data_IF_084949453014
#
_entry.id   IF_084949453014
#
_cell.length_a   1.000
_cell.length_b   1.000
_cell.length_c   1.000
_cell.angle_alpha   90.00
_cell.angle_beta   90.00
_cell.angle_gamma   90.00
#
_symmetry.space_group_name_H-M   'P 1'
#
loop_
_entity.id
_entity.type
_entity.pdbx_description
1 polymer ?
#
# COMPACT_ATOMS: atom_id res chain seq x y z
N UNK A 1 -32.37 -33.95 6.69
CA UNK A 1 -32.37 -32.03 5.35
C UNK A 1 -30.93 -31.52 5.47
N UNK A 2 -30.08 -32.09 4.48
CA UNK A 2 -28.54 -31.46 3.83
C UNK A 2 -28.40 -30.20 4.70
N UNK A 3 -27.44 -29.71 5.61
CA UNK A 3 -26.97 -28.74 6.21
C UNK A 3 -26.29 -27.90 4.92
N UNK A 4 -27.04 -27.30 4.44
CA UNK A 4 -26.21 -26.75 3.02
C UNK A 4 -25.15 -25.98 3.56
N UNK A 5 -23.88 -26.01 3.36
CA UNK A 5 -22.63 -25.76 3.81
C UNK A 5 -22.67 -24.03 3.66
N UNK A 6 -22.75 -23.55 4.66
CA UNK A 6 -22.63 -22.38 4.95
C UNK A 6 -21.77 -21.24 5.02
N UNK A 7 -21.75 -20.13 4.03
CA UNK A 7 -20.40 -19.23 3.77
C UNK A 7 -20.58 -17.92 4.25
N UNK A 8 -19.07 -17.21 4.78
CA UNK A 8 -18.77 -16.27 5.80
C UNK A 8 -18.60 -15.20 4.14
N UNK A 9 -18.89 -14.01 4.44
CA UNK A 9 -18.12 -13.16 3.85
C UNK A 9 -17.83 -11.99 4.33
N UNK A 10 -16.42 -11.79 4.23
CA UNK A 10 -16.08 -10.62 5.26
C UNK A 10 -15.74 -9.21 3.31
N UNK A 11 -16.63 -8.81 3.61
CA UNK A 11 -16.18 -7.14 2.15
C UNK A 11 -17.08 -5.96 2.78
N UNK A 12 -16.08 -4.87 2.41
CA UNK A 12 -14.84 -5.30 2.19
C UNK A 12 -13.78 -5.58 3.41
N UNK A 13 -12.69 -6.09 2.91
CA UNK A 13 -11.58 -6.15 4.23
C UNK A 13 -10.77 -4.66 4.59
N UNK A 14 -11.31 -4.10 5.29
CA UNK A 14 -11.03 -2.81 6.27
C UNK A 14 -9.67 -2.25 6.28
N UNK A 15 -8.96 -1.17 6.28
CA UNK A 15 -7.85 -0.91 6.80
C UNK A 15 -6.52 -1.79 5.77
N UNK A 16 -7.02 -1.62 5.17
CA UNK A 16 -6.11 -2.26 3.82
C UNK A 16 -6.14 -0.99 2.55
N UNK A 17 -5.00 -1.09 1.52
CA UNK A 17 -4.93 -0.72 0.54
C UNK A 17 -5.17 -1.54 -0.59
N UNK A 18 -6.03 -0.94 -1.34
CA UNK A 18 -6.84 -2.01 -2.57
C UNK A 18 -8.40 -2.43 -1.69
N UNK A 19 -9.00 -3.26 -2.96
CA UNK A 19 -9.86 -3.78 -2.56
C UNK A 19 -9.88 -5.18 -2.55
N UNK A 20 -10.37 -5.99 -0.91
CA UNK A 20 -10.19 -7.35 -1.05
C UNK A 20 -11.38 -7.97 -0.53
N UNK A 21 -11.50 -9.32 -0.75
CA UNK A 21 -12.64 -9.93 0.13
C UNK A 21 -12.21 -11.14 0.49
N UNK A 22 -12.41 -11.72 1.71
CA UNK A 22 -12.36 -12.97 2.46
C UNK A 22 -13.72 -13.76 2.32
N UNK A 23 -13.81 -14.99 2.13
CA UNK A 23 -14.87 -16.41 2.33
C UNK A 23 -13.74 -17.35 2.95
N UNK A 24 -15.05 -17.30 3.78
CA UNK A 24 -14.40 -18.85 4.66
C UNK A 24 -16.02 -18.94 4.40
N UNK A 25 -15.72 -20.98 4.31
CA UNK A 25 -16.85 -21.68 3.85
C UNK A 25 -16.77 -22.73 4.80
N UNK A 26 -17.95 -22.99 5.77
CA UNK A 26 -17.69 -23.75 6.82
C UNK A 26 -18.47 -25.57 6.46
N UNK A 27 -18.34 -26.50 6.82
CA UNK A 27 -18.84 -28.22 6.64
C UNK A 27 -20.10 -27.61 7.26
N UNK A 28 -20.62 -28.97 7.05
CA UNK A 28 -22.32 -29.29 7.54
C UNK A 28 -22.38 -29.28 9.31
N UNK A 29 -20.98 -29.50 9.91
CA UNK A 29 -20.75 -29.58 11.55
C UNK A 29 -19.81 -28.08 12.05
N UNK A 30 -20.15 -26.99 10.89
CA UNK A 30 -19.77 -25.70 10.78
C UNK A 30 -18.70 -25.58 11.47
N UNK A 31 -17.32 -26.32 10.81
CA UNK A 31 -15.81 -26.35 11.55
C UNK A 31 -15.80 -25.44 9.62
N UNK A 32 -14.86 -25.05 9.82
CA UNK A 32 -13.86 -24.00 8.20
C UNK A 32 -13.29 -25.76 7.85
N UNK A 33 -14.32 -25.33 6.79
CA UNK A 33 -12.78 -26.25 5.48
C UNK A 33 -12.70 -25.63 4.62
N UNK A 34 -12.91 -23.98 4.09
CA UNK A 34 -11.89 -23.53 3.51
C UNK A 34 -11.91 -21.44 3.67
N UNK A 35 -10.70 -21.39 3.85
CA UNK A 35 -11.00 -19.71 3.72
C UNK A 35 -10.25 -19.43 2.04
N UNK A 36 -10.60 -18.28 1.85
CA UNK A 36 -9.86 -17.27 0.50
C UNK A 36 -9.92 -15.95 0.15
N UNK A 37 -9.07 -15.40 0.16
CA UNK A 37 -8.94 -14.18 -0.19
C UNK A 37 -8.74 -14.31 -1.54
N UNK A 38 -9.53 -12.91 -2.39
CA UNK A 38 -9.75 -12.37 -2.78
C UNK A 38 -9.43 -10.97 -3.50
N UNK A 39 -8.66 -10.85 -4.28
CA UNK A 39 -8.45 -9.26 -5.07
C UNK A 39 -9.50 -9.42 -6.23
N UNK A 40 -10.39 -8.30 -5.86
CA UNK A 40 -11.80 -8.37 -6.63
C UNK A 40 -11.58 -7.06 -7.71
N UNK A 41 -10.13 -6.39 -8.10
CA UNK A 41 -10.36 -5.12 -8.82
C UNK A 41 -9.26 -5.81 -10.07
N UNK A 42 -9.33 -5.73 -10.96
CA UNK A 42 -8.62 -5.69 -12.21
C UNK A 42 -8.16 -4.13 -12.87
N UNK A 43 -7.22 -3.70 -13.37
CA UNK A 43 -6.76 -2.74 -14.49
C UNK A 43 -6.63 -3.32 -16.06
N UNK A 44 -5.43 -4.27 -15.81
CA UNK A 44 -5.05 -4.02 -16.98
C UNK A 44 -3.73 -3.29 -17.99
N UNK A 45 -3.37 -3.09 -16.65
CA UNK A 45 -1.46 -2.02 -17.03
C UNK A 45 -0.72 -2.38 -18.38
N UNK A 46 -0.33 -3.81 -18.02
CA UNK A 46 0.53 -4.08 -18.68
C UNK A 46 -0.04 -4.32 -20.22
N UNK A 47 -1.14 -4.46 -20.68
CA UNK A 47 -1.95 -4.30 -22.12
C UNK A 47 -1.94 -2.89 -22.55
N UNK A 48 -2.32 -1.90 -21.48
CA UNK A 48 -2.61 -0.80 -22.24
C UNK A 48 -1.28 0.17 -21.96
N UNK A 49 -0.43 -0.16 -21.63
CA UNK A 49 0.90 0.37 -21.72
C UNK A 49 1.36 0.44 -23.02
N UNK A 50 1.22 -0.63 -23.70
CA UNK A 50 1.65 -1.48 -25.06
C UNK A 50 1.70 -0.11 -26.30
N UNK A 51 2.04 0.34 -26.71
CA UNK A 51 2.24 1.20 -27.76
C UNK A 51 2.85 3.06 -27.15
N UNK A 52 2.37 2.71 -26.02
CA UNK A 52 3.25 4.08 -25.50
C UNK A 52 5.12 4.42 -25.35
N UNK A 53 5.23 5.75 -25.84
CA UNK A 53 6.59 5.97 -25.79
C UNK A 53 6.98 5.21 -24.58
N UNK A 54 8.49 4.69 -24.16
CA UNK A 54 8.89 4.22 -23.22
C UNK A 54 9.17 5.15 -21.81
N UNK A 55 9.59 6.58 -22.47
CA UNK A 55 9.99 7.79 -21.25
C UNK A 55 8.78 7.79 -20.45
N UNK A 56 7.20 7.81 -21.34
CA UNK A 56 6.02 8.14 -20.35
C UNK A 56 5.73 6.92 -19.02
N UNK A 57 6.58 5.28 -18.99
CA UNK A 57 6.08 4.90 -18.13
C UNK A 57 6.45 5.01 -16.88
N UNK A 58 7.53 5.87 -16.29
CA UNK A 58 7.54 6.04 -14.77
C UNK A 58 6.29 7.25 -14.51
N UNK A 59 5.64 7.89 -15.14
CA UNK A 59 4.43 8.64 -15.21
C UNK A 59 3.07 7.56 -15.46
N UNK A 60 3.26 7.06 -16.39
CA UNK A 60 1.90 6.02 -15.92
C UNK A 60 1.43 5.16 -15.16
N UNK A 61 2.98 4.37 -14.15
CA UNK A 61 2.76 3.22 -13.63
C UNK A 61 2.63 3.62 -12.15
N UNK A 62 2.63 4.82 -12.04
CA UNK A 62 3.20 5.43 -10.60
C UNK A 62 1.52 5.53 -10.15
N UNK A 63 0.52 5.35 -11.15
CA UNK A 63 -1.00 5.74 -11.05
C UNK A 63 -1.46 4.40 -10.61
N UNK A 64 -1.03 3.50 -10.25
CA UNK A 64 -1.68 2.00 -9.80
C UNK A 64 -1.64 2.10 -8.66
N UNK A 65 -0.80 2.99 -7.50
CA UNK A 65 -1.16 2.69 -6.10
C UNK A 65 -0.88 4.37 -5.46
N UNK A 66 -1.66 4.52 -4.88
CA UNK A 66 -1.48 5.72 -4.41
C UNK A 66 -0.70 5.91 -3.22
N UNK A 67 0.11 4.65 -2.64
CA UNK A 67 0.51 4.59 -1.05
C UNK A 67 2.02 4.52 -1.78
N UNK A 68 2.51 3.58 -2.77
CA UNK A 68 3.44 3.15 -3.58
C UNK A 68 4.08 4.31 -4.99
N UNK A 69 3.49 5.27 -5.13
CA UNK A 69 3.35 5.81 -6.68
C UNK A 69 5.23 5.99 -6.77
N UNK A 70 6.14 6.18 -5.64
CA UNK A 70 7.20 6.67 -5.84
C UNK A 70 8.34 5.45 -6.19
N UNK A 71 7.61 4.08 -5.78
CA UNK A 71 8.43 2.64 -5.50
C UNK A 71 8.29 2.44 -7.32
N UNK A 72 7.16 2.59 -7.82
CA UNK A 72 6.76 2.48 -9.35
C UNK A 72 7.55 3.33 -10.53
N UNK A 73 7.34 4.55 -10.03
CA UNK A 73 8.23 5.39 -10.56
C UNK A 73 9.58 5.18 -10.73
N UNK A 74 10.19 4.50 -9.69
CA UNK A 74 11.95 4.51 -10.07
C UNK A 74 11.95 3.25 -10.47
N UNK A 75 11.10 2.56 -10.25
CA UNK A 75 11.18 0.84 -10.80
C UNK A 75 11.19 0.83 -12.05
N UNK A 76 10.17 1.83 -13.30
CA UNK A 76 10.09 1.89 -14.53
C UNK A 76 11.32 3.02 -14.79
N UNK A 77 11.63 3.87 -13.66
CA UNK A 77 13.08 4.99 -14.27
C UNK A 77 14.34 3.92 -14.21
N UNK A 78 14.68 2.60 -13.65
CA UNK A 78 15.76 1.95 -13.85
C UNK A 78 15.89 0.85 -15.28
N UNK A 79 14.76 0.44 -14.93
CA UNK A 79 13.86 -0.06 -16.64
C UNK A 79 14.39 0.34 -17.90
N UNK A 80 14.25 1.86 -17.35
CA UNK A 80 14.49 2.74 -18.88
C UNK A 80 15.94 3.11 -18.80
N UNK A 81 16.77 3.24 -17.68
CA UNK A 81 18.27 3.22 -17.85
C UNK A 81 18.81 2.10 -18.67
N UNK A 82 17.93 1.13 -18.65
CA UNK A 82 18.95 -0.59 -19.41
C UNK A 82 18.14 -0.32 -20.65
N UNK A 83 16.78 -0.14 -21.24
CA UNK A 83 16.85 0.36 -22.12
C UNK A 83 17.43 1.01 -23.32
N UNK A 84 17.79 2.35 -22.62
CA UNK A 84 18.70 3.22 -22.80
C UNK A 84 20.54 3.14 -23.21
N UNK A 85 20.66 1.80 -22.25
CA UNK A 85 21.92 1.07 -21.91
C UNK A 85 23.12 1.39 -21.13
N UNK A 86 22.28 1.78 -20.25
CA UNK A 86 23.21 2.25 -18.72
C UNK A 86 22.12 1.81 -17.70
N UNK A 87 23.93 0.59 -17.06
CA UNK A 87 23.64 0.10 -16.00
C UNK A 87 22.87 1.28 -14.63
N UNK A 88 21.95 0.88 -14.12
CA UNK A 88 21.49 1.63 -13.05
C UNK A 88 22.20 1.89 -11.93
N UNK A 89 23.52 0.96 -11.63
CA UNK A 89 24.72 1.12 -10.45
C UNK A 89 25.49 1.95 -11.37
N UNK A 90 25.51 2.48 -12.66
CA UNK A 90 26.59 3.55 -12.88
C UNK A 90 26.60 5.03 -13.11
N UNK A 91 25.29 5.04 -12.36
CA UNK A 91 24.46 6.47 -12.64
C UNK A 91 25.31 7.30 -11.75
N UNK A 92 25.33 8.57 -12.02
CA UNK A 92 25.88 10.08 -11.82
C UNK A 92 25.48 9.50 -10.15
N UNK A 93 26.79 9.55 -9.15
CA UNK A 93 26.37 9.78 -7.77
C UNK A 93 25.14 10.63 -7.25
N UNK A 94 24.90 11.70 -7.72
CA UNK A 94 24.41 12.67 -7.81
C UNK A 94 22.75 11.78 -7.96
N UNK A 95 22.46 11.01 -9.08
CA UNK A 95 20.99 10.53 -9.63
C UNK A 95 21.07 9.48 -8.93
N UNK A 96 22.10 8.43 -8.34
CA UNK A 96 22.02 7.53 -7.19
C UNK A 96 21.41 7.75 -5.99
N UNK A 97 21.97 8.97 -5.44
CA UNK A 97 21.74 9.78 -4.50
C UNK A 97 20.09 10.00 -4.01
N UNK A 98 20.06 10.38 -5.22
CA UNK A 98 18.74 11.46 -5.03
C UNK A 98 17.74 10.40 -5.15
N UNK A 99 17.95 9.13 -6.17
CA UNK A 99 16.89 8.26 -6.11
C UNK A 99 16.44 7.15 -5.14
N UNK A 100 17.81 7.07 -4.17
CA UNK A 100 18.08 6.24 -2.65
C UNK A 100 17.09 7.38 -1.85
N UNK A 101 17.47 8.96 -1.78
CA UNK A 101 16.59 9.51 -0.50
C UNK A 101 15.26 9.61 -0.66
N UNK A 102 15.01 9.88 -1.94
CA UNK A 102 13.75 9.40 -2.63
C UNK A 102 12.60 8.55 -2.34
N UNK A 103 13.21 7.01 -2.58
CA UNK A 103 13.04 5.79 -1.51
C UNK A 103 13.03 5.84 -0.76
N UNK A 104 14.00 6.00 -0.12
CA UNK A 104 13.65 6.03 1.93
C UNK A 104 12.68 6.96 1.98
N UNK A 105 12.42 8.05 1.61
CA UNK A 105 11.61 8.95 1.86
C UNK A 105 9.66 8.10 2.13
N UNK A 106 9.75 7.17 0.40
CA UNK A 106 8.88 6.68 0.69
C UNK A 106 8.52 5.25 1.27
N UNK A 107 9.48 4.97 1.81
CA UNK A 107 9.60 3.29 2.76
C UNK A 107 9.39 4.17 4.16
N UNK A 108 9.70 5.09 4.64
CA UNK A 108 9.28 6.38 5.93
C UNK A 108 7.96 6.52 6.18
N UNK A 109 7.49 6.70 4.79
CA UNK A 109 6.17 7.63 5.00
C UNK A 109 5.17 6.09 4.82
N UNK A 110 5.21 5.67 4.32
CA UNK A 110 4.74 3.95 3.86
C UNK A 110 4.45 3.18 5.16
N UNK A 111 5.79 2.91 5.77
CA UNK A 111 5.81 2.46 7.01
C UNK A 111 4.70 3.22 7.96
N UNK A 112 4.84 4.71 8.08
CA UNK A 112 4.24 5.29 9.36
C UNK A 112 2.82 5.40 8.73
N UNK A 113 2.48 5.35 7.64
CA UNK A 113 1.25 5.34 7.07
C UNK A 113 0.43 4.15 7.75
N UNK A 114 1.00 2.88 7.62
CA UNK A 114 0.36 1.56 7.56
C UNK A 114 0.30 1.03 9.42
N UNK A 115 1.71 1.52 9.90
CA UNK A 115 1.75 1.42 11.52
C UNK A 115 0.75 2.19 11.84
N UNK A 116 0.87 2.97 11.59
CA UNK A 116 0.02 4.55 12.41
C UNK A 116 -1.65 4.21 12.77
N UNK A 117 -1.81 3.96 10.69
CA UNK A 117 -3.22 4.33 10.94
C UNK A 117 -4.10 2.88 10.05
N UNK A 118 -3.28 1.83 9.94
CA UNK A 118 -3.97 0.57 9.39
C UNK A 118 -3.79 -0.36 10.92
N UNK A 119 -2.62 -0.89 10.80
CA UNK A 119 -2.31 -1.88 12.43
C UNK A 119 -2.67 -1.40 13.64
N UNK A 120 -2.24 -0.24 14.27
CA UNK A 120 -2.31 0.20 15.21
C UNK A 120 -3.21 0.09 16.15
N UNK A 121 -4.80 -0.04 15.41
CA UNK A 121 -5.89 0.43 16.19
C UNK A 121 -6.04 -0.97 16.84
N UNK A 122 -5.87 -2.27 15.68
CA UNK A 122 -5.79 -3.59 16.77
C UNK A 122 -4.81 -3.85 17.54
N UNK A 123 -4.01 -3.26 17.61
CA UNK A 123 -2.43 -3.69 18.38
C UNK A 123 -3.04 -2.78 19.76
N UNK A 124 -3.56 -1.89 20.09
CA UNK A 124 -3.62 -0.97 20.84
C UNK A 124 -5.10 -1.47 21.93
N UNK A 125 -6.17 -1.36 21.09
CA UNK A 125 -7.51 -2.20 21.42
C UNK A 125 -7.67 -3.17 21.79
N UNK A 126 -6.50 -4.05 20.83
CA UNK A 126 -7.20 -5.64 20.76
C UNK A 126 -8.06 -5.73 19.43
N UNK A 127 -7.92 -6.99 18.84
CA UNK A 127 -8.87 -7.70 17.75
C UNK A 127 -10.26 -7.55 18.23
N UNK A 128 -10.98 -7.86 19.21
CA UNK A 128 -12.18 -8.04 19.71
C UNK A 128 -12.47 -6.62 20.52
N UNK A 129 -11.86 -5.80 20.28
CA UNK A 129 -12.98 -4.17 20.52
C UNK A 129 -13.61 -3.90 19.82
N UNK A 130 -14.85 -2.96 19.91
CA UNK A 130 -15.64 -2.59 19.50
C UNK A 130 -15.25 -2.22 18.46
N UNK A 131 -16.12 -1.93 17.29
CA UNK A 131 -15.54 -1.17 15.41
C UNK A 131 -15.86 -0.08 15.60
N UNK A 132 -15.94 0.60 16.56
CA UNK A 132 -15.77 1.88 16.59
C UNK A 132 -14.86 2.54 17.72
N UNK A 133 -13.79 1.62 17.98
CA UNK A 133 -12.33 1.42 19.03
C UNK A 133 -11.08 1.34 17.57
N UNK A 134 -11.97 0.08 16.85
CA UNK A 134 -10.65 0.05 15.88
C UNK A 134 -10.40 0.59 14.73
N UNK A 135 -10.10 2.26 15.17
CA UNK A 135 -9.82 3.09 14.13
C UNK A 135 -9.04 4.36 14.05
N UNK A 136 -8.01 4.92 13.35
CA UNK A 136 -7.35 5.85 13.25
C UNK A 136 -7.40 6.88 14.28
N UNK A 137 -9.06 7.11 14.09
CA UNK A 137 -9.93 8.36 15.08
C UNK A 137 -9.86 7.96 16.08
N UNK A 138 -10.20 6.85 16.67
CA UNK A 138 -10.27 6.35 18.59
C UNK A 138 -8.58 6.27 18.88
N UNK A 139 -7.58 5.89 17.80
CA UNK A 139 -6.65 6.16 18.38
C UNK A 139 -6.21 7.68 18.46
N UNK A 140 -6.45 8.46 17.45
CA UNK A 140 -6.65 9.63 18.03
C UNK A 140 -7.03 10.79 19.09
N UNK A 141 -8.12 9.96 19.44
CA UNK A 141 -8.89 10.51 20.23
C UNK A 141 -7.93 9.94 22.29
N UNK A 142 -7.92 8.80 22.46
CA UNK A 142 -7.65 8.23 23.52
C UNK A 142 -5.87 7.95 22.95
N UNK A 143 -5.33 8.00 22.45
CA UNK A 143 -3.49 7.92 21.81
C UNK A 143 -2.81 9.32 21.55
N UNK A 144 -3.75 10.12 21.33
CA UNK A 144 -3.30 12.07 20.56
C UNK A 144 -1.94 12.01 20.32
N UNK A 145 -0.95 11.63 21.44
CA UNK A 145 0.54 12.33 21.13
C UNK A 145 1.01 11.02 19.99
N UNK A 146 0.64 9.45 20.35
CA UNK A 146 1.09 8.69 19.23
C UNK A 146 0.58 8.97 18.02
N UNK A 147 -0.88 9.20 17.85
CA UNK A 147 -1.37 9.07 16.66
C UNK A 147 -0.62 11.08 16.02
N UNK A 148 -0.24 11.74 16.42
CA UNK A 148 0.63 13.36 16.31
C UNK A 148 1.71 12.90 15.85
N UNK A 149 2.52 11.50 16.17
CA UNK A 149 4.00 11.11 15.83
C UNK A 149 3.74 10.59 14.76
N UNK A 150 2.71 9.62 14.41
CA UNK A 150 2.46 8.83 13.44
C UNK A 150 2.05 9.94 12.16
N UNK A 151 1.54 10.83 11.93
CA UNK A 151 0.96 12.39 11.18
C UNK A 151 2.24 12.90 10.57
N UNK A 152 2.99 13.48 12.02
CA UNK A 152 4.86 13.94 11.76
C UNK A 152 5.48 13.12 10.74
N UNK A 153 5.43 11.98 11.35
CA UNK A 153 6.23 10.78 10.42
C UNK A 153 6.54 11.01 8.98
N UNK A 154 5.09 10.71 8.68
CA UNK A 154 4.44 10.39 7.50
C UNK A 154 4.74 11.81 6.53
N UNK A 155 3.98 12.56 7.66
CA UNK A 155 4.67 14.05 6.54
C UNK A 155 5.84 14.06 6.47
N UNK A 156 6.60 14.10 7.49
CA UNK A 156 8.26 14.08 6.94
C UNK A 156 8.55 13.44 5.82
N UNK A 157 7.98 12.11 5.53
CA UNK A 157 8.97 11.14 4.48
C UNK A 157 8.00 11.81 2.96
N UNK A 158 6.25 12.41 3.35
CA UNK A 158 5.85 13.19 2.22
C UNK A 158 6.48 14.33 1.57
N UNK A 159 6.78 15.46 2.52
CA UNK A 159 7.74 16.82 2.32
C UNK A 159 9.04 16.52 1.60
N UNK A 160 9.58 15.25 1.95
CA UNK A 160 10.35 14.95 1.27
C UNK A 160 10.79 14.53 0.15
N UNK A 161 9.58 13.56 -0.30
CA UNK A 161 8.82 13.25 -1.69
C UNK A 161 8.81 14.51 -2.63
N UNK A 162 7.75 15.36 -2.00
CA UNK A 162 7.61 16.53 -2.46
C UNK A 162 9.03 17.22 -3.27
N UNK A 163 9.98 17.34 -2.21
CA UNK A 163 11.57 18.38 -2.56
C UNK A 163 11.68 17.68 -3.78
N UNK A 164 11.71 16.05 -3.82
CA UNK A 164 12.52 15.74 -4.69
C UNK A 164 12.09 15.26 -5.94
N UNK A 165 10.59 14.81 -5.85
CA UNK A 165 9.97 15.08 -7.04
C UNK A 165 9.05 15.66 -7.33
N UNK A 166 8.51 16.89 -6.81
CA UNK A 166 7.84 18.35 -7.05
C UNK A 166 6.77 17.85 -6.36
N UNK A 167 5.90 16.83 -6.48
CA UNK A 167 4.53 16.98 -5.40
C UNK A 167 4.94 15.55 -4.36
N UNK A 168 4.02 15.25 -3.39
CA UNK A 168 3.77 14.24 -2.55
C UNK A 168 3.32 12.96 -2.92
#
# INVERSE_FOLDING_TARGET
MSNASRKITIDPVTRVEGHGRVTVQLDEQGRVDRARFHIVEFRGFERFIQGHPYWEAPLLVQRLCGICPVSHHLAAAKAIDQIYGVDPEDLHPTATKIRRLLHFAQVFQSHALHFFYLASPDLLFGVDAPVEKRSVGAVAAEHSELARKGIQMRQFGQELIKALAGKK
#
